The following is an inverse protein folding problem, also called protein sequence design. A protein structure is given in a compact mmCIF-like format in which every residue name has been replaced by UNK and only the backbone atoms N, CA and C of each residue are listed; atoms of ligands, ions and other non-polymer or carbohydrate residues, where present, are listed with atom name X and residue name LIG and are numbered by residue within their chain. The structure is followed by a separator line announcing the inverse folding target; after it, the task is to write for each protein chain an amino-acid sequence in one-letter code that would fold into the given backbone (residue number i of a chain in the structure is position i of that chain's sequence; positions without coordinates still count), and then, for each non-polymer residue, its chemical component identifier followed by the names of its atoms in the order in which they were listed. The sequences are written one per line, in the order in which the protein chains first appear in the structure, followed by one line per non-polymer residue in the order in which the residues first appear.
data_IF_248440799119
#
_entry.id   IF_248440799119
#
_cell.length_a   1.000
_cell.length_b   1.000
_cell.length_c   1.000
_cell.angle_alpha   90.00
_cell.angle_beta   90.00
_cell.angle_gamma   90.00
#
_symmetry.space_group_name_H-M   'P 1'
#
loop_
_entity.id
_entity.type
_entity.pdbx_description
1 polymer ?
#
# COMPACT_ATOMS: atom_id res chain seq x y z
N UNK A 1 28.88 30.63 -4.64
CA UNK A 1 28.26 29.79 -3.52
C UNK A 1 26.46 29.92 -3.97
N UNK A 2 26.06 28.32 -4.23
CA UNK A 2 24.73 28.04 -4.35
C UNK A 2 24.20 27.78 -2.71
N UNK A 3 23.62 29.07 -2.11
CA UNK A 3 22.96 28.94 -0.80
C UNK A 3 22.38 27.60 -0.79
N UNK A 4 21.71 26.93 0.62
CA UNK A 4 20.85 25.56 0.63
C UNK A 4 19.60 26.00 0.06
N UNK A 5 18.87 25.21 -1.31
CA UNK A 5 17.70 25.36 -1.60
C UNK A 5 16.98 25.00 -0.55
N UNK A 6 15.62 25.50 0.25
CA UNK A 6 14.42 26.16 0.58
C UNK A 6 13.37 24.96 0.23
N UNK A 7 12.89 24.30 0.68
CA UNK A 7 12.39 23.43 0.21
C UNK A 7 10.78 23.71 0.45
N UNK A 8 10.12 23.83 -0.76
CA UNK A 8 9.21 24.62 -0.86
C UNK A 8 7.99 23.33 -0.58
N UNK A 9 7.25 23.69 0.19
CA UNK A 9 5.98 22.52 0.98
C UNK A 9 4.86 22.73 0.02
N UNK A 10 5.01 22.06 -0.78
CA UNK A 10 4.32 21.69 -2.05
C UNK A 10 3.01 20.95 -1.16
N UNK A 11 1.59 21.46 -1.72
CA UNK A 11 0.53 20.00 -1.40
C UNK A 11 0.49 19.07 -2.20
N UNK A 12 0.46 18.01 -1.23
CA UNK A 12 0.58 16.36 -1.61
C UNK A 12 -1.10 16.71 -1.89
N UNK A 13 -1.50 16.34 -4.04
CA UNK A 13 -2.61 16.25 -4.49
C UNK A 13 -3.11 14.89 -4.36
N UNK A 14 -2.01 13.93 -4.65
CA UNK A 14 -2.41 12.86 -4.62
C UNK A 14 -2.30 11.78 -3.92
N UNK A 15 -1.79 12.29 -2.80
CA UNK A 15 -1.48 11.62 -1.35
C UNK A 15 -2.77 12.24 -0.31
N UNK A 16 -3.60 13.24 -0.61
CA UNK A 16 -4.90 13.61 0.15
C UNK A 16 -5.29 12.94 0.84
N UNK A 17 -6.41 12.94 1.66
CA UNK A 17 -6.97 12.03 2.59
C UNK A 17 -8.08 11.16 1.98
N UNK A 18 -8.72 11.82 1.02
CA UNK A 18 -9.59 11.07 0.39
C UNK A 18 -8.85 10.14 -0.74
N UNK A 19 -7.78 10.38 -1.00
CA UNK A 19 -7.32 9.30 -1.97
C UNK A 19 -6.18 8.04 -1.12
N UNK A 20 -6.30 8.49 0.23
CA UNK A 20 -5.44 8.01 1.31
C UNK A 20 -6.89 6.73 1.65
N UNK A 21 -7.79 7.42 2.04
CA UNK A 21 -9.09 6.10 2.32
C UNK A 21 -9.69 4.77 0.96
N UNK A 22 -9.58 6.11 -0.01
CA UNK A 22 -9.83 4.83 -0.79
C UNK A 22 -8.95 3.71 -1.38
N UNK A 23 -7.71 4.23 -1.16
CA UNK A 23 -6.25 3.13 -1.21
C UNK A 23 -6.97 2.23 -0.01
N UNK A 24 -7.00 2.38 1.08
CA UNK A 24 -6.91 1.61 1.81
C UNK A 24 -8.44 1.16 2.51
N UNK A 25 -9.39 1.38 1.37
CA UNK A 25 -10.79 0.60 1.66
C UNK A 25 -10.24 -0.53 0.29
N UNK A 26 -9.96 -0.32 -0.85
CA UNK A 26 -9.95 -1.37 -1.84
C UNK A 26 -8.95 -2.41 -1.62
N UNK A 27 -7.82 -1.88 -0.46
CA UNK A 27 -7.22 -2.92 0.13
C UNK A 27 -7.78 -3.74 1.01
N UNK A 28 -8.46 -3.15 2.00
CA UNK A 28 -9.34 -4.08 2.63
C UNK A 28 -9.79 -5.08 2.06
N UNK A 29 -10.57 -4.04 0.99
CA UNK A 29 -11.62 -5.27 0.44
C UNK A 29 -11.03 -6.62 -0.37
N UNK A 30 -9.78 -6.03 -1.13
CA UNK A 30 -9.03 -7.00 -1.69
C UNK A 30 -7.22 -7.24 -1.40
N UNK A 31 -6.88 -7.70 -0.45
CA UNK A 31 -5.22 -7.45 0.04
C UNK A 31 -4.41 -7.97 -1.91
N UNK A 32 -4.97 -9.08 -1.91
CA UNK A 32 -4.37 -9.15 -3.44
C UNK A 32 -4.31 -8.10 -5.12
N UNK A 33 -5.19 -7.10 -4.78
CA UNK A 33 -5.05 -6.11 -5.83
C UNK A 33 -3.65 -5.58 -5.85
N UNK A 34 -3.32 -5.20 -7.33
CA UNK A 34 -1.62 -4.76 -7.53
C UNK A 34 -2.27 -3.50 -7.53
N UNK A 35 -1.15 -2.72 -6.62
CA UNK A 35 -0.59 -1.00 -6.82
C UNK A 35 -1.20 -0.60 -8.16
N UNK A 36 -0.63 -1.20 -9.12
CA UNK A 36 -1.09 -0.32 -10.72
C UNK A 36 -2.83 -0.65 -10.91
N UNK A 37 -3.45 -1.94 -10.61
CA UNK A 37 -4.59 -2.02 -10.56
C UNK A 37 -5.55 -0.56 -9.74
N UNK A 38 -5.04 -0.32 -8.45
CA UNK A 38 -4.98 0.48 -7.51
C UNK A 38 -5.39 1.54 -8.31
N UNK A 39 -4.02 2.02 -8.50
CA UNK A 39 -3.76 3.61 -9.21
C UNK A 39 -4.86 3.79 -10.75
N UNK A 40 -5.34 2.56 -11.22
CA UNK A 40 -6.03 2.79 -12.48
C UNK A 40 -7.64 3.17 -11.65
N UNK A 41 -7.67 2.48 -11.13
CA UNK A 41 -9.28 3.14 -10.29
C UNK A 41 -9.40 3.98 -9.51
N UNK A 42 -8.46 4.50 -9.01
CA UNK A 42 -8.52 5.98 -8.06
C UNK A 42 -8.27 6.99 -8.77
N UNK A 43 -6.97 6.75 -9.87
CA UNK A 43 -7.13 7.89 -10.73
C UNK A 43 -5.78 8.18 -10.16
N UNK A 44 -4.80 7.44 -9.41
CA UNK A 44 -3.23 8.57 -8.97
C UNK A 44 -2.40 7.86 -9.48
N UNK A 45 -1.20 8.28 -9.67
CA UNK A 45 0.18 7.45 -10.26
C UNK A 45 0.56 6.17 -8.69
N UNK A 46 0.67 5.22 -9.41
CA UNK A 46 0.97 3.80 -8.66
C UNK A 46 1.79 4.36 -7.72
N UNK A 47 3.05 4.82 -7.94
CA UNK A 47 4.12 5.88 -6.67
C UNK A 47 3.48 6.34 -6.02
N UNK A 48 2.29 7.16 -6.03
CA UNK A 48 1.43 7.68 -4.96
C UNK A 48 0.65 6.28 -4.11
N UNK A 49 0.41 5.75 -4.22
CA UNK A 49 -0.22 4.56 -3.93
C UNK A 49 0.63 3.80 -3.16
N UNK A 50 1.96 3.03 -3.69
CA UNK A 50 3.15 3.10 -3.01
C UNK A 50 3.38 3.89 -1.67
N UNK A 51 3.08 5.44 -1.87
CA UNK A 51 3.45 6.09 -0.34
C UNK A 51 2.45 6.03 0.40
N UNK A 52 1.30 6.09 -0.10
CA UNK A 52 -0.03 5.76 1.21
C UNK A 52 0.36 4.59 1.55
N UNK A 53 0.23 3.19 0.72
CA UNK A 53 0.42 2.09 1.64
C UNK A 53 2.00 2.00 2.58
N UNK A 54 3.21 2.78 2.37
CA UNK A 54 3.83 2.67 3.17
C UNK A 54 3.61 3.65 4.41
N UNK A 55 3.43 4.86 4.04
CA UNK A 55 2.87 5.93 5.10
C UNK A 55 2.11 5.30 6.53
N UNK A 56 0.41 4.03 5.74
CA UNK A 56 -0.31 3.56 6.76
C UNK A 56 0.09 2.28 7.61
N UNK A 57 1.43 2.06 7.11
CA UNK A 57 2.35 0.85 7.72
C UNK A 57 1.51 -0.94 6.94
N UNK A 58 0.65 -0.22 5.91
CA UNK A 58 0.30 -1.88 5.44
C UNK A 58 1.05 -2.24 4.08
N UNK A 59 1.48 -2.76 4.34
CA UNK A 59 2.20 -4.18 3.63
C UNK A 59 1.54 -5.24 3.01
N UNK A 60 1.26 -4.98 1.62
CA UNK A 60 0.23 -5.88 1.18
C UNK A 60 1.21 -7.10 0.45
N UNK A 61 0.89 -8.49 0.57
CA UNK A 61 1.77 -9.55 0.48
C UNK A 61 2.19 -10.49 1.85
N UNK A 62 1.55 -9.66 3.12
CA UNK A 62 2.07 -10.13 4.32
C UNK A 62 0.98 -11.78 4.03
N UNK A 63 1.02 -12.76 3.47
CA UNK A 63 0.67 -14.26 3.27
C UNK A 63 1.51 -14.80 3.48
N UNK A 64 1.29 -15.62 4.71
CA UNK A 64 2.06 -16.38 5.19
C UNK A 64 1.14 -17.59 5.38
N UNK A 65 1.49 -18.70 3.96
CA UNK A 65 1.01 -19.95 3.82
C UNK A 65 1.99 -20.85 4.57
N UNK A 66 1.13 -21.14 5.68
CA UNK A 66 0.96 -21.88 6.99
C UNK A 66 0.89 -22.67 6.64
N UNK A 67 1.35 -24.12 6.68
CA UNK A 67 1.07 -25.63 6.56
C UNK A 67 -0.10 -26.11 7.30
N UNK A 68 -1.17 -26.43 6.87
CA UNK A 68 -2.66 -26.61 8.17
C UNK A 68 -1.84 -28.27 8.86
N UNK A 69 -1.90 -28.08 9.84
CA UNK A 69 -0.84 -29.48 10.53
C UNK A 69 -2.20 -30.58 10.34
N UNK A 70 -1.77 -31.40 9.61
CA UNK A 70 -2.52 -32.42 8.97
C UNK A 70 -2.38 -33.81 10.64
N UNK A 71 -3.48 -34.63 10.39
CA UNK A 71 -3.93 -35.51 11.33
C UNK A 71 -2.36 -36.80 11.03
N UNK A 72 -1.56 -36.47 9.87
CA UNK A 72 -0.12 -37.52 9.54
C UNK A 72 0.79 -37.17 9.83
N UNK A 73 0.85 -35.65 10.24
CA UNK A 73 2.02 -35.05 10.73
C UNK A 73 2.02 -35.12 12.31
N UNK A 74 1.75 -35.78 13.36
CA UNK A 74 2.41 -35.92 14.42
C UNK A 74 3.22 -37.32 14.08
N UNK A 75 4.24 -36.85 14.85
CA UNK A 75 5.41 -38.39 14.84
C UNK A 75 4.91 -39.47 15.34
N UNK A 76 4.63 -41.08 15.04
CA UNK A 76 4.56 -41.42 15.64
C UNK A 76 5.20 -42.26 16.67
#
# INVERSE_FOLDING_TARGET
NIGPKRKKKTRRTATDPENEISVLEAVEENPHVSQKTLARQIGICQESVGRILWGNKFHPYHFILVQELRPTDFPK
#
